data_IF_985205996579
#
_entry.id   IF_985205996579
#
_cell.length_a   1.000
_cell.length_b   1.000
_cell.length_c   1.000
_cell.angle_alpha   90.00
_cell.angle_beta   90.00
_cell.angle_gamma   90.00
#
_symmetry.space_group_name_H-M   'P 1'
#
loop_
_entity.id
_entity.type
_entity.pdbx_description
1 polymer ?
#
# COMPACT_ATOMS: atom_id res chain seq x y z
N UNK A 1 -6.79 4.83 -23.02
CA UNK A 1 -7.59 4.86 -22.39
C UNK A 1 -9.01 4.29 -22.87
N UNK A 2 -9.72 3.37 -22.41
CA UNK A 2 -11.01 3.15 -23.01
C UNK A 2 -11.94 3.01 -21.48
N UNK A 3 -12.99 3.59 -21.42
CA UNK A 3 -13.51 3.29 -20.44
C UNK A 3 -15.26 2.97 -20.30
N UNK A 4 -15.31 1.71 -20.08
CA UNK A 4 -16.69 0.87 -20.34
C UNK A 4 -17.11 0.25 -19.20
N UNK A 5 -18.16 1.04 -18.54
CA UNK A 5 -18.90 0.90 -17.48
C UNK A 5 -18.03 0.48 -15.95
N UNK A 6 -17.55 1.77 -15.74
CA UNK A 6 -17.54 1.91 -14.68
C UNK A 6 -15.91 1.10 -14.27
N UNK A 7 -15.12 0.53 -15.02
CA UNK A 7 -13.60 -0.16 -14.72
C UNK A 7 -12.76 0.50 -15.56
N UNK A 8 -11.77 0.65 -14.61
CA UNK A 8 -10.30 1.28 -15.27
C UNK A 8 -9.24 -0.15 -15.30
N UNK A 9 -9.61 -0.61 -16.73
CA UNK A 9 -8.86 -1.69 -17.07
C UNK A 9 -7.49 -0.53 -17.57
N UNK A 10 -6.10 -0.75 -17.18
CA UNK A 10 -4.98 -0.98 -17.40
C UNK A 10 -4.62 -1.90 -18.15
N UNK A 11 -4.22 -2.13 -19.86
CA UNK A 11 -3.54 -2.96 -20.50
C UNK A 11 -2.51 -1.96 -20.73
N UNK A 12 -1.20 -2.11 -20.07
CA UNK A 12 0.54 -1.71 -20.11
C UNK A 12 0.82 -2.87 -21.31
N UNK A 13 1.06 -2.22 -22.26
CA UNK A 13 2.17 -2.21 -23.29
C UNK A 13 3.08 -1.17 -22.72
N UNK A 14 3.97 -1.39 -22.11
CA UNK A 14 4.84 -0.57 -21.27
C UNK A 14 4.98 0.69 -22.15
N UNK A 15 4.19 1.88 -21.47
CA UNK A 15 4.53 2.94 -21.80
C UNK A 15 3.09 3.88 -21.22
N UNK A 16 2.58 3.87 -20.19
CA UNK A 16 1.81 4.66 -19.90
C UNK A 16 1.24 5.21 -18.37
N UNK A 17 2.21 4.72 -17.55
CA UNK A 17 2.14 4.76 -16.38
C UNK A 17 2.15 6.90 -15.76
N UNK A 18 2.00 7.35 -16.92
CA UNK A 18 2.54 8.96 -16.57
C UNK A 18 1.33 9.90 -16.79
N UNK A 19 -0.23 9.68 -16.53
CA UNK A 19 -0.86 9.97 -16.82
C UNK A 19 -2.21 10.09 -15.71
N UNK A 20 -1.93 9.33 -14.78
CA UNK A 20 -3.14 9.98 -13.88
C UNK A 20 -2.80 10.90 -12.99
N UNK A 21 -1.67 11.55 -12.56
CA UNK A 21 -1.12 12.57 -12.38
C UNK A 21 -1.28 14.20 -12.45
N UNK A 22 -2.11 13.97 -13.88
CA UNK A 22 -2.21 15.27 -14.87
C UNK A 22 -3.59 15.53 -15.01
N UNK A 23 -4.51 15.74 -14.02
CA UNK A 23 -5.56 15.72 -13.94
C UNK A 23 -6.21 16.57 -12.72
N UNK A 24 -5.27 17.24 -12.01
CA UNK A 24 -5.93 18.29 -10.89
C UNK A 24 -4.98 20.00 -10.51
N UNK A 25 -4.43 19.86 -12.05
CA UNK A 25 -4.10 21.63 -12.21
C UNK A 25 -4.56 21.95 -13.72
N UNK A 26 -5.68 22.56 -14.02
CA UNK A 26 -5.84 23.68 -14.91
C UNK A 26 -6.72 23.87 -14.53
N UNK A 27 -7.76 25.52 -13.71
CA UNK A 27 -8.37 26.03 -13.68
C UNK A 27 -8.12 27.67 -13.38
N UNK A 28 -7.70 28.34 -14.64
CA UNK A 28 -7.37 29.46 -14.10
C UNK A 28 -6.93 30.92 -15.07
N UNK A 29 -7.74 31.30 -15.78
CA UNK A 29 -8.16 32.65 -16.79
C UNK A 29 -7.43 32.72 -18.12
N UNK A 30 -7.88 32.78 -18.64
CA UNK A 30 -8.02 33.78 -20.25
C UNK A 30 -7.25 35.06 -20.16
N UNK A 31 -6.25 35.74 -21.03
CA UNK A 31 -6.79 37.02 -21.92
C UNK A 31 -5.76 37.43 -22.93
N UNK A 32 -5.89 37.89 -23.91
CA UNK A 32 -5.52 38.12 -24.80
C UNK A 32 -4.28 38.89 -25.22
N UNK A 33 -3.53 37.91 -26.59
CA UNK A 33 -3.18 39.16 -27.85
C UNK A 33 -2.22 38.58 -28.05
N UNK A 34 -2.27 38.68 -29.58
CA UNK A 34 -1.69 38.67 -30.82
C UNK A 34 0.00 38.85 -30.85
N UNK A 35 0.94 37.92 -30.99
CA UNK A 35 1.50 38.47 -32.75
C UNK A 35 2.58 37.56 -33.39
N UNK A 36 2.50 37.57 -34.46
CA UNK A 36 3.40 37.09 -35.14
C UNK A 36 5.17 36.83 -35.22
N UNK A 37 5.66 35.69 -35.14
CA UNK A 37 6.95 35.37 -35.64
C UNK A 37 7.37 34.11 -35.21
N UNK A 38 7.91 33.85 -36.84
CA UNK A 38 9.00 32.32 -36.80
C UNK A 38 10.12 31.74 -35.84
N UNK A 39 9.96 30.82 -34.89
CA UNK A 39 11.30 30.40 -34.55
C UNK A 39 10.80 28.40 -34.19
N UNK A 40 12.27 27.80 -34.50
CA UNK A 40 12.26 26.40 -34.52
C UNK A 40 12.15 26.14 -33.08
N UNK A 41 11.38 24.63 -32.75
CA UNK A 41 11.70 23.66 -31.69
C UNK A 41 12.91 23.93 -30.40
N UNK A 42 12.07 24.63 -29.62
CA UNK A 42 12.15 24.04 -28.01
C UNK A 42 11.24 23.54 -27.52
N UNK A 43 11.10 22.40 -27.24
CA UNK A 43 10.48 21.48 -26.32
C UNK A 43 10.34 21.94 -25.02
N UNK A 44 9.35 22.36 -24.62
CA UNK A 44 8.80 22.78 -23.60
C UNK A 44 9.05 22.05 -22.51
N UNK A 45 10.36 21.69 -21.50
CA UNK A 45 9.98 20.70 -20.31
C UNK A 45 9.08 20.95 -19.38
N UNK A 46 8.06 20.71 -19.37
CA UNK A 46 7.03 20.56 -18.56
C UNK A 46 7.69 20.19 -16.97
N UNK A 47 7.35 20.71 -16.52
CA UNK A 47 7.65 20.46 -14.50
C UNK A 47 6.80 18.78 -14.34
N UNK A 48 6.90 17.92 -15.37
CA UNK A 48 6.66 16.92 -14.74
C UNK A 48 7.56 15.77 -13.64
N UNK A 49 7.02 15.22 -12.80
CA UNK A 49 7.73 14.01 -11.60
C UNK A 49 8.49 13.21 -13.23
N UNK A 50 9.41 13.54 -13.23
CA UNK A 50 10.50 12.78 -13.73
C UNK A 50 10.43 10.93 -13.56
N UNK A 51 9.77 10.18 -13.44
CA UNK A 51 9.46 9.13 -12.57
C UNK A 51 10.81 8.06 -13.17
N UNK A 52 11.25 8.41 -13.96
CA UNK A 52 12.33 7.41 -14.49
C UNK A 52 13.98 7.83 -13.97
N UNK A 53 13.90 9.20 -13.73
CA UNK A 53 14.91 10.12 -13.47
C UNK A 53 14.95 10.02 -11.40
N UNK A 54 13.83 9.23 -10.92
CA UNK A 54 13.67 9.39 -9.48
C UNK A 54 13.60 7.41 -9.50
N UNK A 55 13.50 6.27 -10.21
CA UNK A 55 14.14 5.35 -10.72
C UNK A 55 15.92 5.12 -10.82
N UNK A 56 16.11 6.30 -11.49
CA UNK A 56 17.51 6.08 -11.81
C UNK A 56 18.32 6.60 -10.54
N UNK A 57 17.78 7.29 -9.79
CA UNK A 57 18.55 8.25 -8.37
C UNK A 57 18.06 6.54 -7.21
N UNK A 58 17.14 5.92 -7.24
CA UNK A 58 16.96 4.20 -6.48
C UNK A 58 18.12 3.51 -6.67
N UNK A 59 17.49 3.33 -8.21
CA UNK A 59 18.49 1.78 -8.93
C UNK A 59 19.58 2.39 -9.87
N UNK A 60 20.39 3.65 -9.71
CA UNK A 60 21.47 3.96 -10.44
C UNK A 60 22.20 4.59 -10.11
N UNK A 61 22.26 5.60 -8.88
CA UNK A 61 22.90 6.05 -7.81
C UNK A 61 23.08 5.76 -7.02
N UNK A 62 24.37 5.65 -6.28
CA UNK A 62 24.46 5.51 -4.80
C UNK A 62 23.76 7.07 -4.21
N UNK A 63 22.80 6.66 -3.23
CA UNK A 63 22.50 7.69 -2.33
C UNK A 63 23.85 8.05 -1.92
N UNK A 64 24.25 9.57 -1.37
CA UNK A 64 25.30 9.90 -1.17
C UNK A 64 25.94 9.03 0.08
N UNK A 65 27.11 8.71 0.39
CA UNK A 65 27.52 8.13 1.71
C UNK A 65 27.18 9.23 3.06
N UNK A 66 26.50 10.32 2.80
CA UNK A 66 25.84 11.33 3.92
C UNK A 66 24.53 11.47 3.96
N UNK A 67 23.79 10.10 3.00
CA UNK A 67 22.38 9.95 3.58
C UNK A 67 22.41 8.89 4.86
N UNK A 68 22.16 9.41 5.89
CA UNK A 68 22.15 9.27 7.07
C UNK A 68 22.15 7.32 7.19
N UNK A 69 22.91 7.14 7.76
CA UNK A 69 22.59 5.60 8.32
C UNK A 69 21.26 5.28 9.07
N UNK A 70 20.40 5.11 8.60
CA UNK A 70 19.27 4.71 9.64
C UNK A 70 20.07 3.80 10.26
N UNK A 71 20.51 3.80 11.40
CA UNK A 71 21.01 3.03 12.41
C UNK A 71 20.21 1.66 12.78
N UNK A 72 19.89 1.28 12.44
CA UNK A 72 19.16 -0.22 12.62
C UNK A 72 18.84 -0.74 11.38
N UNK A 73 18.37 -2.40 11.18
CA UNK A 73 18.12 -2.94 10.10
C UNK A 73 16.65 -3.02 9.83
N UNK A 74 15.85 -1.88 9.91
CA UNK A 74 14.91 -1.75 9.43
C UNK A 74 14.57 -0.75 8.51
N UNK A 75 14.94 0.10 7.48
CA UNK A 75 15.01 0.54 6.38
C UNK A 75 14.63 -0.28 5.03
N UNK A 76 13.32 0.14 4.68
CA UNK A 76 12.65 -0.28 3.64
C UNK A 76 13.62 -0.26 2.30
N UNK A 77 14.13 -1.34 1.80
CA UNK A 77 14.88 -1.34 0.74
C UNK A 77 14.03 -1.54 -0.40
N UNK A 78 14.51 -0.42 -1.57
CA UNK A 78 13.86 -0.07 -2.46
C UNK A 78 14.65 -1.26 -4.09
N UNK A 79 15.70 -1.67 -3.33
CA UNK A 79 16.60 -2.42 -4.30
C UNK A 79 16.39 -3.84 -3.95
N UNK A 80 15.79 -4.71 -5.23
CA UNK A 80 15.28 -6.14 -5.38
C UNK A 80 16.29 -6.85 -6.71
N UNK A 81 16.56 -8.02 -6.42
CA UNK A 81 17.10 -8.76 -7.38
C UNK A 81 16.29 -10.13 -7.43
N UNK A 82 15.81 -10.71 -8.95
CA UNK A 82 15.37 -11.62 -8.91
C UNK A 82 16.72 -12.84 -7.97
N UNK A 83 16.33 -14.04 -7.47
CA UNK A 83 16.76 -14.91 -6.57
C UNK A 83 17.63 -16.17 -7.86
N UNK A 84 18.45 -17.29 -7.58
CA UNK A 84 18.87 -17.88 -8.18
C UNK A 84 17.62 -19.13 -8.73
N UNK A 85 16.80 -18.55 -8.91
CA UNK A 85 15.77 -19.61 -9.67
C UNK A 85 16.36 -19.15 -11.11
N UNK A 86 16.12 -20.57 -12.19
CA UNK A 86 16.26 -19.80 -13.36
C UNK A 86 14.54 -20.43 -13.98
N UNK A 87 13.75 -19.18 -14.85
CA UNK A 87 12.55 -19.60 -15.36
C UNK A 87 12.42 -20.80 -16.09
N UNK A 88 11.45 -21.55 -16.51
CA UNK A 88 11.42 -22.79 -17.57
C UNK A 88 10.87 -22.04 -18.48
N UNK A 89 10.17 -20.96 -18.64
CA UNK A 89 9.67 -20.41 -19.87
C UNK A 89 10.39 -19.26 -20.34
N UNK A 90 10.05 -18.19 -21.80
CA UNK A 90 10.60 -17.16 -22.41
C UNK A 90 9.70 -16.05 -21.58
N UNK A 91 8.46 -16.62 -21.58
CA UNK A 91 7.26 -15.74 -21.27
C UNK A 91 6.06 -15.84 -20.18
N UNK A 92 5.66 -14.93 -19.69
CA UNK A 92 4.63 -15.18 -18.59
C UNK A 92 3.72 -14.13 -18.58
N UNK A 93 2.56 -14.65 -18.49
CA UNK A 93 0.82 -13.30 -18.45
C UNK A 93 0.36 -13.54 -16.82
N UNK A 94 -0.12 -13.24 -16.18
CA UNK A 94 -0.41 -13.04 -14.92
C UNK A 94 -1.28 -11.95 -14.83
N UNK A 95 -2.47 -12.07 -14.35
CA UNK A 95 -3.61 -11.38 -13.54
C UNK A 95 -3.72 -10.85 -11.76
N UNK A 96 -3.55 -9.83 -11.82
CA UNK A 96 -3.25 -9.54 -10.03
C UNK A 96 -4.87 -8.46 -10.20
N UNK A 97 -5.19 -8.64 -8.68
CA UNK A 97 -6.55 -7.68 -8.64
C UNK A 97 -6.55 -7.27 -7.07
N UNK A 98 -6.82 -6.36 -6.94
CA UNK A 98 -6.55 -6.06 -5.71
C UNK A 98 -7.86 -4.93 -5.30
N UNK A 99 -8.11 -4.43 -4.12
CA UNK A 99 -9.13 -4.02 -3.74
C UNK A 99 -9.90 -2.81 -4.21
N UNK A 100 -9.00 -1.79 -3.83
CA UNK A 100 -9.44 -0.50 -4.67
C UNK A 100 -8.15 0.19 -5.38
N UNK A 101 -8.50 1.19 -6.06
CA UNK A 101 -7.74 2.17 -6.38
C UNK A 101 -7.39 2.85 -5.69
N UNK A 102 -6.19 3.28 -4.64
CA UNK A 102 -5.76 3.92 -3.64
C UNK A 102 -3.87 3.54 -3.67
N UNK A 103 -3.56 4.47 -3.16
CA UNK A 103 -1.74 5.13 -3.24
C UNK A 103 -1.18 4.10 -2.78
N UNK A 104 -1.29 3.61 -1.93
CA UNK A 104 -0.36 2.08 -1.63
C UNK A 104 -0.57 1.70 -2.43
N UNK A 105 -1.37 0.93 -3.22
CA UNK A 105 -1.18 0.29 -4.11
C UNK A 105 -0.11 0.60 -5.38
N UNK A 106 0.37 1.79 -5.41
CA UNK A 106 1.59 2.28 -5.93
C UNK A 106 2.50 1.68 -5.90
N UNK A 107 2.96 1.85 -4.57
CA UNK A 107 3.96 1.21 -4.41
C UNK A 107 4.32 -0.15 -4.49
N UNK A 108 3.30 -1.11 -4.30
CA UNK A 108 3.48 -2.39 -5.00
C UNK A 108 3.53 -2.85 -6.07
N UNK A 109 2.81 -1.65 -7.00
CA UNK A 109 3.06 -1.61 -8.71
C UNK A 109 4.46 -1.57 -9.09
N UNK A 110 5.50 -0.58 -8.26
CA UNK A 110 6.89 -0.33 -8.53
C UNK A 110 7.37 -1.48 -8.44
N UNK A 111 7.07 -2.31 -7.27
CA UNK A 111 7.68 -3.43 -6.96
C UNK A 111 7.76 -4.75 -7.60
N UNK A 112 6.46 -4.56 -8.61
CA UNK A 112 6.33 -5.76 -9.83
C UNK A 112 6.83 -5.23 -11.11
N UNK A 113 7.13 -4.03 -11.47
CA UNK A 113 7.51 -3.48 -12.44
C UNK A 113 8.93 -3.60 -12.49
N UNK A 114 9.26 -3.17 -11.26
CA UNK A 114 11.29 -3.43 -11.03
C UNK A 114 11.53 -5.02 -11.45
N UNK A 115 10.50 -5.60 -10.53
CA UNK A 115 10.68 -7.39 -11.25
C UNK A 115 10.73 -7.67 -12.17
N UNK A 116 9.73 -7.30 -13.06
CA UNK A 116 9.06 -7.23 -14.82
C UNK A 116 10.54 -7.07 -15.72
N UNK A 117 11.19 -5.33 -15.03
CA UNK A 117 12.26 -5.37 -15.92
C UNK A 117 13.72 -6.09 -15.70
N UNK A 118 14.09 -6.26 -14.02
CA UNK A 118 14.86 -7.39 -13.56
C UNK A 118 15.04 -8.45 -14.69
N UNK A 119 14.01 -9.04 -14.66
CA UNK A 119 13.34 -10.44 -15.38
C UNK A 119 13.81 -10.12 -17.13
N UNK A 120 13.36 -8.90 -17.35
CA UNK A 120 13.54 -9.07 -19.01
C UNK A 120 15.12 -9.08 -19.21
N UNK A 121 15.87 -8.24 -18.52
CA UNK A 121 17.10 -8.30 -18.23
C UNK A 121 18.17 -9.39 -18.53
N UNK A 122 17.50 -10.73 -18.07
CA UNK A 122 17.33 -12.01 -18.12
C UNK A 122 16.92 -12.52 -19.42
N UNK A 123 16.22 -11.58 -20.30
CA UNK A 123 15.77 -12.19 -21.41
C UNK A 123 14.40 -13.10 -20.84
N UNK A 124 13.50 -12.35 -20.08
CA UNK A 124 12.25 -13.49 -19.96
C UNK A 124 11.11 -12.42 -20.13
N UNK A 125 10.26 -12.08 -20.77
CA UNK A 125 8.80 -11.23 -20.92
C UNK A 125 7.90 -11.31 -19.88
N UNK A 126 7.70 -10.69 -18.83
CA UNK A 126 6.51 -10.68 -18.07
C UNK A 126 5.52 -9.97 -18.60
N UNK A 127 4.41 -10.36 -18.60
CA UNK A 127 3.15 -9.03 -18.90
C UNK A 127 1.96 -9.34 -17.72
N UNK A 128 1.35 -8.79 -17.49
CA UNK A 128 0.14 -9.11 -16.31
C UNK A 128 -0.69 -7.48 -16.54
N UNK A 129 -2.15 -8.29 -16.27
CA UNK A 129 -3.06 -7.32 -15.96
C UNK A 129 -3.33 -6.79 -14.34
N UNK A 130 -2.97 -5.74 -13.76
CA UNK A 130 -3.24 -4.71 -12.30
C UNK A 130 -4.43 -4.41 -12.20
N UNK A 131 -5.28 -4.81 -11.65
CA UNK A 131 -7.18 -4.46 -11.98
C UNK A 131 -7.73 -4.40 -10.57
N UNK A 132 -8.56 -3.01 -10.22
CA UNK A 132 -8.78 -2.89 -9.29
C UNK A 132 -10.28 -2.39 -9.25
N UNK A 133 -11.44 -2.26 -8.30
CA UNK A 133 -12.18 -1.27 -8.77
C UNK A 133 -12.06 0.08 -8.48
N UNK A 134 -12.86 1.34 -9.02
CA UNK A 134 -12.96 2.56 -7.91
C UNK A 134 -12.80 2.58 -6.66
N UNK A 135 -14.44 1.78 -5.98
CA UNK A 135 -14.71 1.44 -4.55
C UNK A 135 -14.42 0.09 -4.18
N UNK A 136 -14.20 -0.13 -3.11
CA UNK A 136 -14.11 -1.47 -2.57
C UNK A 136 -14.74 -2.15 -2.30
N UNK A 137 -15.07 -3.72 -3.55
CA UNK A 137 -16.37 -4.62 -3.20
C UNK A 137 -16.34 -5.67 -3.76
N UNK A 138 -16.48 -6.65 -2.75
CA UNK A 138 -15.45 -8.17 -2.70
C UNK A 138 -16.57 -9.09 -3.84
N UNK A 139 -18.18 -8.31 -3.63
CA UNK A 139 -18.61 -8.69 -5.08
C UNK A 139 -18.28 -8.80 -6.21
N UNK A 140 -17.07 -7.41 -6.69
CA UNK A 140 -16.64 -7.43 -7.53
C UNK A 140 -15.80 -7.64 -8.18
N UNK A 141 -14.41 -7.95 -6.90
CA UNK A 141 -13.47 -8.75 -6.36
C UNK A 141 -14.04 -10.21 -7.31
N UNK A 142 -15.15 -11.08 -6.83
CA UNK A 142 -15.20 -12.19 -6.93
C UNK A 142 -15.82 -12.12 -8.17
N UNK A 143 -16.44 -11.00 -8.91
CA UNK A 143 -16.67 -11.58 -10.27
C UNK A 143 -15.13 -11.10 -11.31
N UNK A 144 -14.35 -10.64 -11.17
CA UNK A 144 -13.32 -10.25 -11.59
C UNK A 144 -12.59 -11.49 -11.37
N UNK A 145 -12.26 -12.64 -10.57
CA UNK A 145 -11.15 -12.87 -10.38
C UNK A 145 -12.16 -14.42 -11.46
N UNK A 146 -13.37 -14.43 -11.04
CA UNK A 146 -14.20 -15.34 -12.11
C UNK A 146 -14.23 -15.28 -13.76
N UNK A 147 -14.20 -13.79 -14.24
CA UNK A 147 -14.07 -13.64 -15.52
C UNK A 147 -12.28 -13.67 -15.81
N UNK A 148 -11.71 -13.67 -14.61
CA UNK A 148 -9.85 -13.52 -15.02
C UNK A 148 -10.08 -15.50 -15.38
N UNK A 149 -10.46 -15.82 -14.26
CA UNK A 149 -10.48 -17.61 -14.68
C UNK A 149 -10.72 -18.20 -16.16
N UNK A 150 -12.08 -17.56 -16.41
CA UNK A 150 -12.18 -18.31 -18.25
C UNK A 150 -11.11 -17.45 -19.48
N UNK A 151 -10.73 -17.04 -18.90
CA UNK A 151 -9.13 -16.56 -19.25
C UNK A 151 -8.31 -17.47 -19.61
N UNK A 152 -7.36 -18.79 -20.67
CA UNK A 152 -6.60 -19.50 -20.53
C UNK A 152 -5.28 -19.12 -20.74
N UNK A 153 -4.78 -18.13 -20.58
CA UNK A 153 -3.82 -17.25 -21.34
C UNK A 153 -2.96 -16.63 -20.04
N UNK A 154 -3.77 -16.75 -19.07
CA UNK A 154 -3.07 -16.24 -17.17
C UNK A 154 -2.59 -17.74 -17.30
N UNK A 155 -1.23 -17.48 -16.96
CA UNK A 155 -0.78 -19.00 -16.06
C UNK A 155 -0.90 -18.80 -14.25
N UNK A 156 -0.81 -17.71 -13.92
CA UNK A 156 -1.04 -17.56 -12.64
C UNK A 156 -2.37 -16.58 -12.10
N UNK A 157 -3.00 -16.58 -11.16
CA UNK A 157 -4.09 -15.20 -10.78
C UNK A 157 -3.96 -14.83 -9.72
N UNK A 158 -3.76 -13.64 -9.06
CA UNK A 158 -3.38 -13.44 -7.84
C UNK A 158 -4.45 -12.45 -7.41
N UNK A 159 -4.59 -12.57 -5.74
CA UNK A 159 -5.63 -11.45 -5.56
C UNK A 159 -5.13 -11.40 -3.94
N UNK A 160 -5.36 -10.16 -3.90
CA UNK A 160 -5.23 -9.17 -2.22
C UNK A 160 -6.93 -9.07 -1.66
N UNK A 161 -7.23 -10.24 -0.43
CA UNK A 161 -8.44 -10.80 -0.22
C UNK A 161 -9.16 -9.36 0.28
N UNK A 162 -10.04 -9.12 -0.33
CA UNK A 162 -11.20 -7.70 -0.04
C UNK A 162 -11.73 -8.45 1.66
N UNK A 163 -12.83 -9.26 1.14
CA UNK A 163 -13.72 -9.86 2.19
C UNK A 163 -13.09 -11.34 2.08
N UNK A 164 -12.52 -12.03 3.31
CA UNK A 164 -12.23 -13.44 3.51
C UNK A 164 -12.91 -14.20 2.98
N UNK A 165 -14.50 -13.67 3.77
CA UNK A 165 -15.72 -14.77 3.82
C UNK A 165 -16.49 -15.21 2.04
N UNK A 166 -16.33 -14.09 1.51
CA UNK A 166 -16.76 -13.88 0.01
C UNK A 166 -15.78 -14.25 -1.04
N UNK A 167 -14.63 -14.14 -0.60
CA UNK A 167 -12.91 -14.68 -1.42
C UNK A 167 -12.81 -16.25 -1.22
N UNK A 168 -12.66 -16.47 -0.01
CA UNK A 168 -12.21 -17.48 0.36
C UNK A 168 -12.59 -18.56 -0.52
N UNK A 169 -14.06 -18.74 -0.53
CA UNK A 169 -14.95 -19.98 -1.62
C UNK A 169 -14.02 -19.57 -3.20
N UNK A 170 -14.08 -18.39 -3.90
CA UNK A 170 -13.75 -18.66 -5.09
C UNK A 170 -12.63 -18.83 -5.37
N UNK A 171 -11.24 -18.79 -4.67
CA UNK A 171 -10.23 -19.36 -4.54
C UNK A 171 -10.17 -20.86 -4.30
N UNK A 172 -11.19 -21.10 -3.74
CA UNK A 172 -10.84 -23.11 -3.54
C UNK A 172 -11.48 -23.50 -4.60
N UNK A 173 -12.72 -22.98 -5.13
CA UNK A 173 -13.10 -23.35 -7.01
C UNK A 173 -12.44 -23.34 -7.47
N UNK A 174 -11.43 -21.99 -7.87
CA UNK A 174 -10.64 -21.86 -9.24
C UNK A 174 -9.66 -23.43 -8.96
N UNK A 175 -8.89 -23.23 -7.49
CA UNK A 175 -7.87 -24.23 -7.46
C UNK A 175 -8.24 -25.65 -7.74
N UNK A 176 -9.98 -25.88 -7.18
CA UNK A 176 -10.11 -27.01 -8.00
C UNK A 176 -10.75 -27.36 -9.14
N UNK A 177 -11.01 -26.37 -10.01
CA UNK A 177 -10.60 -26.34 -11.50
C UNK A 177 -9.35 -26.41 -11.92
N UNK A 178 -8.32 -26.36 -11.75
CA UNK A 178 -6.89 -26.54 -12.10
C UNK A 178 -6.21 -25.09 -12.41
N UNK A 179 -6.75 -24.56 -11.63
CA UNK A 179 -6.48 -22.14 -12.20
C UNK A 179 -5.18 -22.41 -10.53
N UNK A 180 -4.40 -21.73 -11.13
CA UNK A 180 -2.92 -21.63 -9.85
C UNK A 180 -3.35 -20.40 -9.42
N UNK A 181 -3.60 -20.18 -8.17
CA UNK A 181 -3.99 -18.79 -7.29
C UNK A 181 -3.39 -18.73 -6.64
N UNK A 182 -2.76 -17.45 -6.42
CA UNK A 182 -2.09 -16.52 -5.12
C UNK A 182 -2.44 -15.61 -4.47
N UNK A 183 -2.56 -15.82 -3.18
CA UNK A 183 -2.56 -14.14 -2.67
C UNK A 183 -1.46 -12.99 -2.60
N UNK A 184 -1.45 -11.87 -2.61
CA UNK A 184 -0.73 -10.71 -2.25
C UNK A 184 -0.93 -9.97 -1.82
N UNK A 185 -0.07 -8.80 -1.21
CA UNK A 185 -0.05 -7.51 -0.59
C UNK A 185 -0.72 -7.33 0.76
N UNK A 186 -1.37 -7.04 0.90
CA UNK A 186 -2.05 -6.26 2.20
C UNK A 186 -3.11 -7.76 3.22
N UNK A 187 -3.93 -8.27 2.44
CA UNK A 187 -4.34 -9.43 2.96
C UNK A 187 -4.59 -10.80 2.54
N UNK A 188 -4.54 -11.53 3.61
CA UNK A 188 -4.72 -13.25 2.85
C UNK A 188 -5.91 -13.57 3.61
N UNK A 189 -6.06 -15.16 2.71
CA UNK A 189 -7.23 -15.70 3.76
C UNK A 189 -6.77 -17.28 4.56
N UNK A 190 -5.90 -16.95 4.92
CA UNK A 190 -5.02 -17.81 5.86
C UNK A 190 -6.14 -18.06 6.86
N UNK A 191 -6.39 -19.61 7.07
CA UNK A 191 -6.88 -19.95 8.51
C UNK A 191 -8.85 -20.02 7.87
N UNK A 192 -8.98 -19.99 6.83
CA UNK A 192 -9.99 -20.61 6.21
C UNK A 192 -10.13 -21.97 5.37
N UNK A 193 -10.60 -22.72 5.21
CA UNK A 193 -10.08 -23.91 5.39
C UNK A 193 -10.62 -23.90 3.80
N UNK A 194 -11.57 -23.07 3.42
CA UNK A 194 -11.86 -22.74 1.56
C UNK A 194 -10.61 -22.16 0.67
N UNK A 195 -9.49 -21.39 1.57
CA UNK A 195 -8.50 -20.85 1.03
C UNK A 195 -7.54 -21.91 0.95
N UNK A 196 -7.46 -22.18 -0.52
CA UNK A 196 -6.57 -23.22 -1.10
C UNK A 196 -5.58 -22.98 -1.96
N UNK A 197 -5.34 -21.34 -1.51
CA UNK A 197 -4.23 -20.56 -2.08
C UNK A 197 -2.90 -21.33 -2.35
N UNK A 198 -1.82 -21.03 -3.27
CA UNK A 198 -0.73 -22.04 -3.74
C UNK A 198 0.43 -21.05 -2.52
N UNK A 199 0.08 -20.03 -2.36
CA UNK A 199 1.49 -19.11 -1.61
C UNK A 199 0.61 -18.05 -1.58
N UNK A 200 1.01 -17.07 -0.68
CA UNK A 200 1.04 -15.57 0.12
C UNK A 200 2.41 -15.14 -0.07
N UNK A 201 2.44 -13.49 -0.85
CA UNK A 201 3.29 -12.90 -0.62
C UNK A 201 2.57 -11.56 0.10
N UNK A 202 3.23 -10.75 1.24
CA UNK A 202 2.81 -9.83 2.10
C UNK A 202 2.94 -9.71 3.07
N UNK A 203 2.42 -8.94 4.13
CA UNK A 203 2.37 -8.54 5.55
C UNK A 203 1.56 -10.02 6.31
N UNK A 204 2.47 -10.36 6.93
CA UNK A 204 1.87 -11.60 7.70
C UNK A 204 1.47 -11.36 9.14
N UNK A 205 1.73 -9.84 9.84
CA UNK A 205 1.80 -9.75 11.04
C UNK A 205 0.94 -8.01 11.58
N UNK A 206 -0.27 -7.70 10.48
CA UNK A 206 -0.78 -6.90 10.71
C UNK A 206 -1.40 -7.24 12.54
N UNK A 207 -1.97 -8.15 13.06
CA UNK A 207 -1.77 -8.10 14.09
C UNK A 207 -0.80 -7.44 15.26
N UNK A 208 0.24 -7.97 14.38
CA UNK A 208 1.72 -7.46 15.36
C UNK A 208 2.10 -6.18 15.37
N UNK A 209 1.58 -5.88 13.81
CA UNK A 209 1.76 -4.24 13.50
C UNK A 209 0.99 -3.32 14.78
N UNK A 210 -0.65 -3.45 14.70
CA UNK A 210 -1.32 -2.86 15.85
C UNK A 210 -0.83 -2.95 16.90
N UNK A 211 -0.51 -3.94 17.39
CA UNK A 211 0.27 -4.26 19.25
C UNK A 211 1.28 -3.20 19.24
N UNK A 212 2.17 -3.12 18.17
CA UNK A 212 3.78 -2.89 18.10
C UNK A 212 3.46 -1.11 18.25
N UNK A 213 2.84 -1.00 17.26
CA UNK A 213 1.98 0.30 17.35
C UNK A 213 1.41 1.24 18.15
N UNK A 214 0.70 0.87 18.87
CA UNK A 214 -0.25 0.84 19.71
C UNK A 214 0.48 0.83 21.32
N UNK A 215 1.51 -0.22 21.42
CA UNK A 215 2.51 0.17 22.80
C UNK A 215 3.18 1.23 22.33
N UNK A 216 3.97 1.53 21.27
CA UNK A 216 4.43 2.96 20.84
C UNK A 216 3.95 4.44 21.42
N UNK A 217 2.36 3.92 21.32
CA UNK A 217 1.48 5.21 22.10
C UNK A 217 1.48 4.75 23.13
N UNK A 218 1.39 3.82 24.01
CA UNK A 218 0.85 3.66 25.30
C UNK A 218 2.47 4.25 26.01
N UNK A 219 3.41 3.82 25.45
CA UNK A 219 4.90 4.47 26.10
C UNK A 219 4.63 6.01 26.27
N UNK A 220 4.53 6.49 24.97
CA UNK A 220 4.52 7.96 24.91
C UNK A 220 3.39 8.57 25.59
N UNK A 221 2.41 7.64 26.47
CA UNK A 221 1.47 8.36 27.05
C UNK A 221 1.58 8.26 28.56
N UNK A 222 3.07 7.67 28.31
CA UNK A 222 3.33 6.76 29.76
C UNK A 222 2.08 6.05 30.44
N UNK A 223 1.25 4.99 30.22
CA UNK A 223 0.61 4.01 29.60
C UNK A 223 -0.55 4.41 30.55
N UNK A 224 -0.98 5.59 30.60
CA UNK A 224 -2.26 6.64 31.48
C UNK A 224 -2.74 7.46 29.90
N UNK A 225 -4.20 7.34 29.47
CA UNK A 225 -5.34 8.28 29.03
C UNK A 225 -6.20 7.83 28.19
N UNK A 226 -7.03 8.23 27.15
CA UNK A 226 -8.19 8.13 26.64
C UNK A 226 -7.70 8.36 25.36
N UNK A 227 -7.61 7.43 24.39
CA UNK A 227 -7.55 7.16 22.73
C UNK A 227 -9.21 6.93 22.30
N UNK A 228 -9.15 7.18 21.16
CA UNK A 228 -10.00 6.86 20.17
C UNK A 228 -8.96 5.73 19.03
N UNK A 229 -9.84 5.15 18.31
CA UNK A 229 -9.59 4.05 17.12
C UNK A 229 -10.20 4.32 15.78
N UNK A 230 -9.65 4.64 15.21
CA UNK A 230 -10.00 4.80 13.65
C UNK A 230 -9.44 3.38 13.00
N UNK A 231 -10.44 2.60 12.15
CA UNK A 231 -10.35 1.47 11.79
C UNK A 231 -10.21 0.64 10.25
N UNK A 232 -10.88 1.57 9.46
CA UNK A 232 -11.02 1.89 8.17
C UNK A 232 -12.12 1.00 7.90
N UNK A 233 -12.07 -0.09 6.91
CA UNK A 233 -13.16 -0.47 6.14
C UNK A 233 -13.62 -2.16 7.13
N UNK A 234 -15.05 -2.33 7.66
CA UNK A 234 -15.03 -3.48 8.36
C UNK A 234 -14.86 -4.51 7.58
N UNK A 235 -14.63 -5.43 8.46
CA UNK A 235 -14.50 -6.93 8.18
C UNK A 235 -13.25 -6.94 7.24
N UNK A 236 -12.50 -6.30 6.57
CA UNK A 236 -11.59 -5.91 6.20
C UNK A 236 -10.04 -6.74 7.27
N UNK A 237 -9.66 -7.82 7.01
CA UNK A 237 -8.74 -8.88 7.54
C UNK A 237 -7.57 -7.91 8.09
N UNK A 238 -7.21 -7.28 7.45
CA UNK A 238 -5.71 -6.17 8.32
C UNK A 238 -6.13 -5.15 9.30
N UNK A 239 -7.12 -4.42 8.78
CA UNK A 239 -7.74 -3.41 9.74
C UNK A 239 -8.45 -3.91 10.97
N UNK A 240 -9.42 -5.21 10.86
CA UNK A 240 -9.21 -5.70 12.04
C UNK A 240 -8.23 -6.23 12.72
N UNK A 241 -7.45 -6.75 12.16
CA UNK A 241 -6.86 -7.58 13.02
C UNK A 241 -5.82 -6.34 14.12
N UNK A 242 -5.33 -5.34 13.26
CA UNK A 242 -4.94 -4.18 13.65
C UNK A 242 -5.83 -3.77 15.01
N UNK A 243 -6.73 -3.63 14.68
CA UNK A 243 -8.13 -3.09 15.53
C UNK A 243 -8.31 -4.34 16.73
N UNK A 244 -8.04 -4.97 16.72
CA UNK A 244 -8.05 -5.82 17.85
C UNK A 244 -7.08 -6.20 18.37
N UNK A 245 -5.51 -6.14 17.81
CA UNK A 245 -4.67 -6.16 18.49
C UNK A 245 -4.40 -4.31 19.50
N UNK A 246 -4.92 -3.29 18.82
CA UNK A 246 -4.99 -2.30 19.73
C UNK A 246 -5.85 -2.25 20.58
N UNK A 247 -6.81 -3.41 20.79
CA UNK A 247 -8.05 -3.00 21.84
C UNK A 247 -7.41 -4.11 23.04
N UNK A 248 -6.96 -5.06 22.26
CA UNK A 248 -5.92 -5.95 23.67
C UNK A 248 -4.89 -5.37 24.12
N UNK A 249 -3.74 -4.24 23.65
CA UNK A 249 -2.88 -4.01 24.21
C UNK A 249 -3.45 -2.72 25.56
N UNK A 250 -4.03 -1.88 25.00
CA UNK A 250 -5.10 -0.98 25.42
C UNK A 250 -5.29 -1.57 26.92
N UNK A 251 -6.13 -2.54 27.07
CA UNK A 251 -6.85 -3.68 27.78
C UNK A 251 -5.51 -4.33 29.03
N UNK A 252 -4.13 -4.34 28.98
CA UNK A 252 -3.35 -4.36 29.48
C UNK A 252 -3.13 -3.70 30.65
N UNK A 253 -3.41 -2.21 30.18
CA UNK A 253 -2.60 -0.99 31.14
C UNK A 253 -3.93 -0.13 31.99
N UNK A 254 -4.28 -1.05 33.12
CA UNK A 254 -5.61 -0.01 33.93
C UNK A 254 -5.70 1.40 33.76
N UNK A 255 -4.72 2.04 33.65
CA UNK A 255 -4.81 3.50 33.37
C UNK A 255 -5.27 4.07 32.10
N UNK A 256 -5.14 3.24 31.03
CA UNK A 256 -5.56 3.25 29.59
C UNK A 256 -6.82 2.40 28.59
N UNK A 257 -7.56 3.60 28.48
CA UNK A 257 -9.38 3.39 27.82
C UNK A 257 -9.51 3.74 26.69
N UNK A 258 -10.08 2.89 25.85
CA UNK A 258 -10.23 3.23 23.93
C UNK A 258 -11.85 4.15 24.48
N UNK A 259 -12.15 4.60 23.76
CA UNK A 259 -13.10 5.53 24.55
C UNK A 259 -14.13 5.62 23.57
N UNK A 260 -13.70 5.82 22.02
CA UNK A 260 -14.66 5.71 20.83
C UNK A 260 -14.09 4.67 20.15
N UNK A 261 -14.92 4.01 18.93
CA UNK A 261 -14.37 3.14 17.49
C UNK A 261 -14.85 3.68 15.93
N UNK A 262 -14.13 3.79 15.32
CA UNK A 262 -15.20 4.53 13.81
C UNK A 262 -14.55 3.89 12.91
N UNK A 263 -15.28 3.31 12.31
CA UNK A 263 -14.76 3.03 10.66
C UNK A 263 -14.88 3.89 9.46
N UNK A 264 -13.76 4.44 9.15
CA UNK A 264 -13.87 5.43 7.99
C UNK A 264 -13.82 4.99 6.44
N UNK A 265 -14.38 4.18 6.60
CA UNK A 265 -14.43 2.98 5.22
C UNK A 265 -13.00 3.59 4.19
N UNK A 266 -11.69 3.00 4.49
CA UNK A 266 -10.27 4.07 4.83
C UNK A 266 -10.30 5.32 3.21
N UNK A 267 -10.88 6.37 3.72
CA UNK A 267 -11.45 7.71 3.34
C UNK A 267 -10.85 8.45 4.54
N UNK A 268 -10.30 9.39 4.05
CA UNK A 268 -9.20 10.75 5.39
C UNK A 268 -10.16 11.94 5.19
N UNK A 269 -11.40 12.00 4.46
CA UNK A 269 -12.17 12.91 5.07
C UNK A 269 -13.28 12.60 6.34
N UNK A 270 -13.85 11.19 5.86
CA UNK A 270 -14.36 10.60 6.42
C UNK A 270 -13.91 10.16 8.10
N UNK A 271 -12.09 10.02 8.58
CA UNK A 271 -11.73 10.00 9.45
C UNK A 271 -11.46 11.42 10.13
N UNK A 272 -11.43 12.17 9.03
CA UNK A 272 -11.41 13.77 10.07
C UNK A 272 -12.85 14.10 10.18
N UNK A 273 -13.58 13.72 9.66
CA UNK A 273 -14.79 14.18 10.34
C UNK A 273 -15.40 13.35 11.35
N UNK A 274 -15.05 11.97 11.69
CA UNK A 274 -15.16 10.47 13.15
C UNK A 274 -14.39 11.63 13.86
N UNK A 275 -12.76 12.14 13.72
CA UNK A 275 -11.90 12.77 14.18
C UNK A 275 -12.42 14.05 15.05
N UNK A 276 -12.68 15.02 13.98
CA UNK A 276 -13.61 16.56 14.42
C UNK A 276 -15.00 16.41 15.77
N UNK A 277 -15.50 14.72 15.34
CA UNK A 277 -16.63 14.20 16.33
C UNK A 277 -16.29 13.88 17.66
N UNK A 278 -14.83 13.12 17.58
CA UNK A 278 -14.58 12.82 18.96
C UNK A 278 -13.91 14.11 19.93
N UNK A 279 -13.42 14.66 19.26
CA UNK A 279 -12.75 16.21 19.88
C UNK A 279 -13.67 16.88 20.59
N UNK A 280 -14.96 17.17 19.67
CA UNK A 280 -15.83 17.65 20.09
C UNK A 280 -16.80 17.04 21.43
N UNK A 281 -16.51 15.49 20.99
CA UNK A 281 -17.75 14.92 22.44
C UNK A 281 -16.53 14.70 23.49
N UNK A 282 -15.11 14.87 23.36
CA UNK A 282 -14.59 13.94 24.03
C UNK A 282 -13.35 15.18 24.52
N UNK A 283 -13.02 16.35 25.37
CA UNK A 283 -12.11 17.17 26.09
C UNK A 283 -11.06 16.05 26.20
N UNK A 284 -10.74 15.01 26.98
CA UNK A 284 -9.78 14.43 27.53
C UNK A 284 -9.11 13.55 26.88
N UNK A 285 -9.07 13.49 25.12
CA UNK A 285 -8.94 12.45 24.41
C UNK A 285 -6.99 12.91 24.90
N UNK A 286 -6.36 11.65 25.12
CA UNK A 286 -5.16 11.59 24.98
C UNK A 286 -4.02 11.38 23.99
N UNK A 287 -4.91 10.52 22.62
CA UNK A 287 -4.06 9.53 21.88
C UNK A 287 -5.04 9.11 20.48
N UNK A 288 -4.83 8.78 19.47
CA UNK A 288 -5.79 8.22 18.35
C UNK A 288 -4.44 7.28 17.56
N UNK A 289 -5.66 6.00 17.46
CA UNK A 289 -4.73 4.75 16.59
C UNK A 289 -5.33 5.12 15.64
N UNK A 290 -4.75 5.02 14.58
CA UNK A 290 -5.26 4.47 13.44
C UNK A 290 -4.60 3.45 12.51
N UNK A 291 -5.92 2.82 12.34
CA UNK A 291 -5.50 1.38 11.41
C UNK A 291 -5.26 0.95 9.91
N UNK A 292 -4.97 2.11 9.31
CA UNK A 292 -5.04 2.47 7.37
C UNK A 292 -4.03 3.18 7.10
N UNK A 293 -4.24 3.46 5.55
CA UNK A 293 -2.89 4.66 5.64
C UNK A 293 -3.48 6.17 5.42
N UNK A 294 -5.34 6.12 5.18
CA UNK A 294 -6.30 6.64 5.08
C UNK A 294 -5.86 7.61 6.66
N UNK A 295 -6.42 7.43 7.33
CA UNK A 295 -6.57 7.86 9.24
C UNK A 295 -5.74 8.64 9.46
N UNK A 296 -4.64 8.47 9.34
CA UNK A 296 -3.65 9.61 10.19
C UNK A 296 -3.57 10.64 9.37
N UNK A 297 -3.87 10.74 8.25
CA UNK A 297 -3.90 12.10 7.68
C UNK A 297 -4.83 13.05 7.99
N UNK A 298 -6.33 12.28 8.06
CA UNK A 298 -7.48 12.66 8.23
C UNK A 298 -7.82 13.05 9.87
N UNK A 299 -7.32 12.43 10.76
CA UNK A 299 -6.69 12.38 12.31
C UNK A 299 -5.55 13.91 12.49
N UNK A 300 -4.39 14.14 11.36
CA UNK A 300 -3.77 15.13 12.02
C UNK A 300 -4.71 15.95 11.44
N UNK A 301 -5.13 16.22 10.23
CA UNK A 301 -5.94 17.82 9.96
C UNK A 301 -7.02 17.95 10.79
N UNK A 302 -7.45 17.00 11.06
CA UNK A 302 -8.86 17.13 12.35
C UNK A 302 -8.09 18.04 13.75
N UNK A 303 -7.31 17.08 14.07
CA UNK A 303 -6.02 17.88 15.55
C UNK A 303 -5.33 18.79 15.18
N UNK A 304 -5.14 19.50 13.63
CA UNK A 304 -4.74 20.80 13.75
C UNK A 304 -5.52 21.95 13.44
N UNK A 305 -6.62 21.50 13.17
CA UNK A 305 -7.87 22.36 13.19
C UNK A 305 -8.38 22.86 14.51
N UNK A 306 -8.64 21.99 15.76
CA UNK A 306 -8.92 22.14 16.86
C UNK A 306 -7.42 22.61 17.59
N UNK A 307 -6.15 22.82 17.07
CA UNK A 307 -5.55 23.63 17.83
C UNK A 307 -4.67 22.27 18.90
N UNK A 308 -4.80 21.13 18.71
CA UNK A 308 -4.90 20.31 20.05
C UNK A 308 -3.41 18.96 19.42
N UNK A 309 -2.57 19.81 18.30
CA UNK A 309 -1.55 19.08 18.26
C UNK A 309 -0.37 18.90 19.24
N UNK A 310 -0.39 19.42 20.35
CA UNK A 310 0.48 18.99 21.82
C UNK A 310 0.08 18.78 22.55
N UNK A 311 -1.27 18.25 22.98
CA UNK A 311 -1.93 17.56 23.66
C UNK A 311 -2.40 15.99 23.37
N UNK A 312 -2.52 15.55 22.06
CA UNK A 312 -2.80 14.31 20.90
C UNK A 312 -1.83 13.94 20.45
N UNK A 313 -1.16 12.63 21.15
CA UNK A 313 -0.42 11.58 20.23
C UNK A 313 -0.91 11.11 19.16
N UNK A 314 -0.86 11.10 17.93
CA UNK A 314 -1.24 10.18 16.84
C UNK A 314 -0.32 9.25 16.24
N UNK A 315 -0.72 7.99 16.08
CA UNK A 315 -0.20 6.70 15.30
C UNK A 315 -0.75 6.35 14.69
N UNK A 316 -0.13 5.66 13.95
CA UNK A 316 -1.05 5.27 11.85
C UNK A 316 -0.18 4.05 11.77
N UNK A 317 -0.93 3.80 10.09
CA UNK A 317 -0.06 2.99 9.27
C UNK A 317 0.31 3.80 8.19
N UNK A 318 1.28 3.09 7.60
CA UNK A 318 1.87 3.40 5.77
C UNK A 318 2.95 4.97 5.74
N UNK A 319 2.64 5.30 4.75
CA UNK A 319 3.21 5.95 4.18
C UNK A 319 2.78 6.91 3.16
N UNK A 320 1.23 7.62 3.04
CA UNK A 320 0.70 8.68 2.25
C UNK A 320 1.62 9.72 2.82
N UNK A 321 1.95 10.58 1.50
CA UNK A 321 2.58 11.35 1.35
C UNK A 321 2.57 12.56 2.73
N UNK A 322 1.17 13.18 2.70
CA UNK A 322 0.80 14.09 4.09
C UNK A 322 0.93 13.64 5.34
N UNK A 323 0.82 12.39 5.48
CA UNK A 323 0.71 11.47 6.73
C UNK A 323 2.68 11.48 7.33
N UNK A 324 3.57 11.75 6.03
CA UNK A 324 4.76 11.71 5.79
C UNK A 324 5.53 12.98 6.74
N UNK A 325 4.30 13.57 5.57
CA UNK A 325 5.15 15.40 6.23
C UNK A 325 4.40 15.66 7.79
N UNK A 326 3.25 15.08 7.94
CA UNK A 326 2.86 15.55 8.87
C UNK A 326 3.56 14.67 9.99
N UNK A 327 4.16 13.77 10.23
CA UNK A 327 4.99 12.66 10.71
C UNK A 327 6.47 13.99 10.92
N UNK A 328 7.42 14.66 9.84
CA UNK A 328 8.13 15.07 9.44
C UNK A 328 8.33 16.61 10.92
N UNK A 329 7.00 16.76 10.50
CA UNK A 329 6.53 18.80 11.10
C UNK A 329 5.86 17.94 13.07
N UNK A 330 6.00 16.90 13.21
CA UNK A 330 5.77 16.18 14.54
C UNK A 330 4.25 16.36 14.67
N UNK A 331 3.44 16.29 13.81
CA UNK A 331 2.16 16.02 14.24
C UNK A 331 1.65 14.90 14.96
N UNK A 332 2.12 14.10 13.80
CA UNK A 332 2.51 12.65 13.89
C UNK A 332 2.94 12.08 14.57
N UNK A 333 3.18 10.75 16.01
CA UNK A 333 4.28 10.54 16.33
C UNK A 333 5.21 9.65 15.70
N UNK A 334 4.21 8.36 14.93
CA UNK A 334 4.78 7.38 14.37
C UNK A 334 3.69 7.24 13.35
N UNK A 335 4.44 6.11 12.15
CA UNK A 335 3.81 5.63 11.38
C UNK A 335 4.21 4.24 11.41
N UNK A 336 3.73 2.79 11.06
CA UNK A 336 4.11 1.68 10.70
C UNK A 336 4.21 1.44 8.98
N UNK A 337 5.17 1.54 8.74
CA UNK A 337 5.03 1.25 7.32
C UNK A 337 5.53 -0.06 6.64
N UNK A 338 4.89 -0.51 5.56
CA UNK A 338 4.73 -1.80 5.23
C UNK A 338 5.95 -1.84 3.65
N UNK A 339 6.45 -2.91 3.78
CA UNK A 339 7.64 -2.81 2.79
C UNK A 339 6.74 -3.49 1.21
N UNK A 340 6.02 -2.81 0.87
CA UNK A 340 4.80 -2.76 -0.23
C UNK A 340 5.84 -3.00 -1.69
N UNK A 341 6.97 -2.44 -1.59
CA UNK A 341 7.94 -2.50 -2.58
C UNK A 341 8.53 -4.10 -3.05
N UNK A 342 8.39 -4.80 -1.84
CA UNK A 342 9.13 -5.56 -1.89
C UNK A 342 7.78 -6.95 -2.28
N UNK A 343 6.73 -6.83 -1.09
CA UNK A 343 5.29 -7.54 -1.72
C UNK A 343 5.11 -7.45 -2.85
N UNK A 344 5.57 -6.31 -3.76
CA UNK A 344 5.51 -6.37 -5.43
C UNK A 344 6.20 -7.53 -6.14
N UNK A 345 7.63 -6.70 -5.71
CA UNK A 345 8.67 -7.80 -6.29
C UNK A 345 8.85 -9.30 -6.21
N UNK A 346 8.78 -9.71 -5.13
CA UNK A 346 8.54 -10.74 -4.77
C UNK A 346 7.52 -12.28 -5.12
N UNK A 347 6.00 -11.15 -5.31
CA UNK A 347 4.60 -11.47 -6.22
C UNK A 347 5.12 -11.96 -7.19
N UNK A 348 5.67 -11.69 -8.18
CA UNK A 348 6.20 -11.25 -9.64
C UNK A 348 7.10 -12.76 -9.83
N UNK A 349 8.50 -12.57 -8.77
CA UNK A 349 8.85 -13.75 -8.52
C UNK A 349 8.53 -15.34 -8.03
N UNK A 350 6.83 -15.04 -7.87
CA UNK A 350 6.85 -16.31 -6.38
C UNK A 350 5.89 -17.21 -8.08
N UNK A 351 5.12 -15.90 -8.71
CA UNK A 351 4.02 -16.29 -9.62
C UNK A 351 4.84 -17.20 -10.95
N UNK A 352 5.97 -16.66 -11.09
CA UNK A 352 7.32 -17.28 -12.04
C UNK A 352 7.22 -18.45 -11.54
N UNK A 353 7.50 -19.30 -10.29
CA UNK A 353 7.43 -20.22 -9.92
C UNK A 353 6.76 -20.82 -9.60
N UNK A 354 5.43 -20.75 -9.85
CA UNK A 354 4.10 -21.11 -9.61
C UNK A 354 3.66 -21.89 -10.87
N UNK A 355 3.90 -20.53 -11.81
CA UNK A 355 3.72 -20.84 -13.70
C UNK A 355 4.34 -21.99 -14.04
N UNK A 356 5.58 -22.68 -13.99
CA UNK A 356 6.54 -23.15 -13.54
C UNK A 356 6.13 -24.84 -13.14
N UNK A 357 5.03 -24.57 -12.18
CA UNK A 357 4.37 -25.55 -11.19
C UNK A 357 5.83 -26.39 -10.13
N UNK A 358 6.37 -25.53 -9.82
CA UNK A 358 7.02 -25.78 -8.63
C UNK A 358 6.16 -25.36 -7.74
N UNK A 359 6.03 -26.30 -6.41
CA UNK A 359 5.65 -26.42 -5.24
C UNK A 359 6.44 -25.65 -4.29
N UNK A 360 5.33 -25.03 -3.60
CA UNK A 360 5.81 -24.36 -2.18
C UNK A 360 6.86 -25.37 -0.94
N UNK A 361 7.76 -25.18 -0.65
CA UNK A 361 8.72 -25.52 0.11
C UNK A 361 10.26 -25.99 -0.56
N UNK A 362 9.79 -26.19 -2.04
CA UNK A 362 11.07 -26.21 -3.12
C UNK A 362 12.09 -25.23 -3.34
N UNK A 363 11.61 -24.46 -3.75
CA UNK A 363 12.40 -22.88 -4.12
C UNK A 363 12.06 -21.66 -3.30
N UNK A 364 10.64 -21.95 -3.05
CA UNK A 364 10.14 -20.33 -2.32
C UNK A 364 9.20 -21.23 -0.81
N UNK A 365 8.89 -19.83 -0.33
CA UNK A 365 7.84 -20.16 1.25
C UNK A 365 6.42 -20.34 0.15
N UNK A 366 5.67 -20.93 1.13
CA UNK A 366 4.26 -21.05 0.95
C UNK A 366 3.99 -19.51 1.33
N UNK A 367 4.30 -19.33 2.46
CA UNK A 367 3.88 -17.87 2.82
C UNK A 367 5.52 -16.82 3.14
N UNK A 368 5.42 -15.86 2.02
CA UNK A 368 6.44 -14.78 2.26
C UNK A 368 6.28 -13.78 2.97
N UNK A 369 6.84 -13.22 4.31
CA UNK A 369 6.31 -11.90 4.96
C UNK A 369 7.21 -11.16 4.83
N UNK A 370 6.96 -9.57 4.44
CA UNK A 370 6.96 -8.66 4.11
C UNK A 370 6.87 -7.64 5.50
N UNK A 371 7.91 -7.71 5.89
CA UNK A 371 7.53 -6.81 7.62
C UNK A 371 7.13 -5.14 7.04
N UNK A 372 6.97 -4.75 8.26
CA UNK A 372 6.27 -3.33 8.60
C UNK A 372 7.40 -3.00 9.75
N UNK A 373 7.51 -1.46 9.28
CA UNK A 373 8.92 -1.27 10.23
C UNK A 373 8.12 0.20 11.17
N UNK A 374 8.34 0.24 12.16
CA UNK A 374 7.86 1.65 12.76
C UNK A 374 8.79 2.44 12.49
N UNK A 375 8.42 3.78 11.93
CA UNK A 375 9.44 5.08 11.86
C UNK A 375 8.79 6.08 12.29
N UNK A 376 9.54 6.90 12.67
CA UNK A 376 9.66 8.51 13.31
C UNK A 376 10.00 9.64 12.74
N UNK A 377 9.71 10.82 13.41
CA UNK A 377 10.01 11.83 13.03
C UNK A 377 11.38 11.95 12.18
N UNK A 378 12.37 11.58 12.28
CA UNK A 378 13.79 11.34 11.78
C UNK A 378 13.81 10.37 10.71
N UNK A 379 12.80 9.92 10.31
CA UNK A 379 12.75 8.87 9.27
C UNK A 379 12.18 9.20 7.94
N UNK A 380 11.34 10.42 8.49
CA UNK A 380 10.28 10.78 7.60
C UNK A 380 11.02 11.69 6.31
N UNK A 381 11.73 12.65 6.26
CA UNK A 381 12.33 12.97 5.17
C UNK A 381 12.86 11.94 4.44
N UNK A 382 13.46 11.13 4.80
CA UNK A 382 14.37 9.95 4.01
C UNK A 382 13.50 9.18 2.76
N UNK A 383 12.14 8.78 3.71
CA UNK A 383 10.86 8.40 3.32
C UNK A 383 9.87 9.06 2.13
N UNK A 384 9.84 10.68 2.47
CA UNK A 384 9.58 11.24 1.46
C UNK A 384 10.17 11.65 -0.09
N UNK A 385 11.47 11.82 0.59
CA UNK A 385 12.36 11.48 -0.90
C UNK A 385 12.65 10.46 -1.45
N UNK A 386 12.62 8.87 -1.27
CA UNK A 386 12.53 8.31 -1.78
C UNK A 386 11.02 7.25 -2.51
N UNK A 387 10.00 8.01 -1.66
CA UNK A 387 8.88 7.66 -2.19
C UNK A 387 8.45 8.88 -3.32
N UNK A 388 8.66 10.12 -2.88
CA UNK A 388 8.04 11.07 -3.70
C UNK A 388 9.07 11.64 -4.31
N UNK A 389 10.21 11.61 -3.90
CA UNK A 389 11.33 12.39 -4.85
C UNK A 389 11.64 14.24 -4.09
N UNK A 390 10.85 14.24 -3.05
CA UNK A 390 11.05 15.52 -2.48
C UNK A 390 12.60 15.86 -2.18
N UNK A 391 13.07 17.00 -2.67
CA UNK A 391 14.47 17.69 -2.58
C UNK A 391 14.35 18.45 -1.63
N UNK A 392 15.00 18.59 -0.96
CA UNK A 392 15.15 19.79 0.39
C UNK A 392 14.95 21.40 -0.24
#
# INVERSE_FOLDING_TARGET
>A
MYITEGKIVMKKKITALVLAALCAVFSGCSSDSSDNGSNEGKEAEGSGLNIKSMWESVNGKKIGEEDAVIDGESAIKFEHYPDSYKPQKSEYNFYFTYKEVHPWWDAVSLGMESAVEKYRDLGINISYDYVAPAEMSALDQRKRLLAAAENEDYDVIGVDVDDMKVISPVIGELIDNGKKVMTFASSDCAGDDNCKRIAYVGNTHNYRDGADLTEALCEKLDYKGKVVLLVGTPGNPCHEDRAKAAKEIINKYPEMEIIDTAYDENNSDIAYEYTIGFLKKYHDISGIICCNMSDPVGAAKAVIEEGRQKEITIVGMDHDKQALEYLRDGIIYCLGVQDCFSMGFDTIQTAIKIADGIMPGEKYKETTDEKTTIIYKDDAQYMLRVLYGEID
#
